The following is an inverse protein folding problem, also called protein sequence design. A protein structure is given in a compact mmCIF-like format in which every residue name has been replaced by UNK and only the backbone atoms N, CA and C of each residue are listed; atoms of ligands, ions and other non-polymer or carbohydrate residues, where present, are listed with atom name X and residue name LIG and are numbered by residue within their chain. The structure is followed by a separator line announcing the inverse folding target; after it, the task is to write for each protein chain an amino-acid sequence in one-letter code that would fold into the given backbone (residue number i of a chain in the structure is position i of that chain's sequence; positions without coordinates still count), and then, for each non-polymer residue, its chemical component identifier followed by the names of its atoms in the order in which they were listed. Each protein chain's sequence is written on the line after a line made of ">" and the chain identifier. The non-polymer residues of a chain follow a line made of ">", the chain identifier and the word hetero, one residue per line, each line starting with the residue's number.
data_IF_533598330937
#
_entry.id   IF_533598330937
#
_cell.length_a   1.000
_cell.length_b   1.000
_cell.length_c   1.000
_cell.angle_alpha   90.00
_cell.angle_beta   90.00
_cell.angle_gamma   90.00
#
_symmetry.space_group_name_H-M   'P 1'
#
loop_
_entity.id
_entity.type
_entity.pdbx_description
1 polymer ?
#
# COMPACT_ATOMS: atom_id res chain seq x y z
N UNK A 1 45.29 13.90 -17.57
CA UNK A 1 44.88 15.38 -16.82
C UNK A 1 43.25 15.47 -16.08
N UNK A 2 43.97 15.45 -14.52
CA UNK A 2 42.62 15.85 -13.53
C UNK A 2 41.89 16.84 -13.55
N UNK A 3 41.00 16.96 -13.97
CA UNK A 3 39.97 17.91 -13.99
C UNK A 3 39.00 17.73 -12.37
N UNK A 4 39.48 18.65 -11.71
CA UNK A 4 38.66 18.45 -10.33
C UNK A 4 37.51 19.55 -10.31
N UNK A 5 36.77 19.18 -9.62
CA UNK A 5 35.35 19.60 -9.85
C UNK A 5 35.11 21.40 -8.89
N UNK A 6 34.85 22.48 -9.74
CA UNK A 6 34.72 23.49 -8.79
C UNK A 6 33.28 24.04 -9.67
N UNK A 7 32.18 23.76 -9.06
CA UNK A 7 31.04 24.51 -9.02
C UNK A 7 30.62 24.71 -7.49
N UNK A 8 30.63 26.56 -7.51
CA UNK A 8 30.58 26.45 -5.63
C UNK A 8 28.89 26.79 -5.87
N UNK A 9 28.08 25.89 -5.36
CA UNK A 9 26.76 26.44 -4.71
C UNK A 9 27.01 27.76 -4.19
N UNK A 10 25.97 28.28 -5.10
CA UNK A 10 25.45 29.96 -4.71
C UNK A 10 23.87 29.26 -3.86
N UNK A 11 24.06 29.45 -3.10
CA UNK A 11 22.64 29.66 -2.00
C UNK A 11 21.91 30.85 -1.81
N UNK A 12 22.60 32.30 -2.81
CA UNK A 12 21.76 33.61 -2.13
C UNK A 12 20.44 34.53 -3.14
N UNK A 13 19.85 33.20 -3.47
CA UNK A 13 18.52 33.71 -4.19
C UNK A 13 17.84 32.44 -3.80
N UNK A 14 18.01 31.97 -2.50
CA UNK A 14 16.83 30.93 -2.48
C UNK A 14 15.29 31.55 -1.51
N UNK A 15 14.32 31.66 -2.25
CA UNK A 15 13.10 31.99 -2.10
C UNK A 15 12.29 30.77 -0.78
N UNK A 16 13.42 30.30 0.18
CA UNK A 16 12.35 29.14 0.61
C UNK A 16 10.88 29.19 1.07
N UNK A 17 10.31 30.32 1.61
CA UNK A 17 8.83 30.67 1.96
C UNK A 17 7.91 30.39 0.74
N UNK A 18 8.51 30.57 -0.12
CA UNK A 18 7.57 30.56 -1.59
C UNK A 18 7.30 29.19 -1.69
N UNK A 19 8.32 28.37 -1.71
CA UNK A 19 8.12 26.75 -1.81
C UNK A 19 7.84 26.11 0.00
N UNK A 20 7.64 26.60 0.81
CA UNK A 20 7.44 26.07 2.07
C UNK A 20 5.48 25.49 1.83
N UNK A 21 4.62 26.49 0.97
CA UNK A 21 3.30 26.18 1.01
C UNK A 21 3.25 24.45 -0.06
N UNK A 22 4.17 24.69 -1.22
CA UNK A 22 4.14 23.42 -2.05
C UNK A 22 4.65 22.62 -1.14
N UNK A 23 5.83 22.43 -0.78
CA UNK A 23 6.08 21.21 -0.04
C UNK A 23 5.26 20.87 1.17
N UNK A 24 4.36 21.63 1.88
CA UNK A 24 2.97 21.13 2.89
C UNK A 24 2.72 20.35 2.35
N UNK A 25 2.10 20.69 0.93
CA UNK A 25 0.95 19.92 -0.22
C UNK A 25 1.62 18.59 -0.27
N UNK A 26 2.69 18.75 -1.28
CA UNK A 26 3.45 17.65 -1.62
C UNK A 26 3.69 16.49 -0.45
N UNK A 27 4.06 17.17 1.16
CA UNK A 27 4.13 16.67 2.36
C UNK A 27 2.79 15.69 3.00
N UNK A 28 1.80 16.32 2.82
CA UNK A 28 0.38 15.74 2.71
C UNK A 28 -0.27 15.12 1.56
N UNK A 29 0.35 14.93 0.44
CA UNK A 29 -0.32 14.51 -0.44
C UNK A 29 0.62 12.52 -0.26
N UNK A 30 2.34 13.09 -0.10
CA UNK A 30 2.52 11.61 0.03
C UNK A 30 2.27 11.30 1.21
N UNK A 31 1.62 11.39 2.45
CA UNK A 31 1.15 10.78 3.52
C UNK A 31 -0.23 10.68 3.80
N UNK A 32 -1.17 11.00 2.79
CA UNK A 32 -2.40 11.47 2.83
C UNK A 32 -3.11 9.61 3.18
N UNK A 33 -2.55 9.15 2.61
CA UNK A 33 -2.99 7.77 3.34
C UNK A 33 -3.20 7.55 4.97
N UNK A 34 -1.89 7.65 5.32
CA UNK A 34 -1.47 7.41 6.50
C UNK A 34 -2.34 8.95 7.56
N UNK A 35 -2.73 9.96 6.46
CA UNK A 35 -3.69 10.82 7.96
C UNK A 35 -5.01 10.13 7.83
N UNK A 36 -5.76 10.16 6.60
CA UNK A 36 -7.08 9.12 6.41
C UNK A 36 -6.87 8.19 7.62
N UNK A 37 -6.08 7.41 7.34
CA UNK A 37 -6.37 5.94 8.61
C UNK A 37 -6.24 6.56 9.97
N UNK A 38 -5.56 7.43 10.33
CA UNK A 38 -5.06 8.13 11.94
C UNK A 38 -6.25 8.62 12.10
N UNK A 39 -7.01 9.50 11.21
CA UNK A 39 -8.48 9.87 11.26
C UNK A 39 -9.09 9.33 11.47
N UNK A 40 -9.20 8.20 11.05
CA UNK A 40 -10.56 7.42 11.08
C UNK A 40 -10.64 6.26 12.54
N UNK A 41 -9.13 6.35 13.08
CA UNK A 41 -9.52 5.93 14.50
C UNK A 41 -9.79 6.95 15.28
N UNK A 42 -9.02 7.60 15.04
CA UNK A 42 -9.54 8.84 15.82
C UNK A 42 -11.20 8.98 15.50
N UNK A 43 -12.08 9.48 14.86
CA UNK A 43 -13.49 9.24 14.80
C UNK A 43 -13.82 8.08 15.56
N UNK A 44 -13.81 7.05 15.44
CA UNK A 44 -14.70 6.00 15.25
C UNK A 44 -14.00 6.01 17.44
N UNK A 45 -13.20 6.42 17.70
CA UNK A 45 -12.50 6.37 19.38
C UNK A 45 -13.67 7.24 19.94
N UNK A 46 -13.48 8.54 19.40
CA UNK A 46 -14.37 9.83 19.87
C UNK A 46 -15.94 9.53 19.93
N UNK A 47 -16.35 9.33 18.83
CA UNK A 47 -17.74 9.15 18.25
C UNK A 47 -18.22 7.68 18.74
N UNK A 48 -17.60 7.00 18.48
CA UNK A 48 -18.00 5.17 19.05
C UNK A 48 -17.71 4.64 20.48
N UNK A 49 -16.54 4.18 20.70
CA UNK A 49 -16.15 4.10 21.81
C UNK A 49 -14.47 3.38 22.00
N UNK A 50 -13.63 3.26 23.02
CA UNK A 50 -12.21 3.32 22.65
C UNK A 50 -11.83 1.53 22.56
N UNK A 51 -13.06 0.98 22.41
CA UNK A 51 -12.96 -0.51 22.40
C UNK A 51 -13.31 -0.36 20.86
N UNK A 52 -13.72 -0.05 20.46
CA UNK A 52 -14.10 -0.02 18.80
C UNK A 52 -13.10 0.31 18.51
N UNK A 53 -12.33 1.20 18.87
CA UNK A 53 -10.64 1.66 18.22
C UNK A 53 -10.02 0.06 18.20
N UNK A 54 -9.77 -0.93 18.68
CA UNK A 54 -9.33 -2.31 18.58
C UNK A 54 -10.51 -3.05 18.17
N UNK A 55 -11.79 -3.06 17.52
CA UNK A 55 -11.81 -3.70 16.95
C UNK A 55 -12.14 -3.49 15.24
N UNK A 56 -11.23 -2.49 15.38
CA UNK A 56 -11.38 -1.79 13.72
C UNK A 56 -10.04 -1.56 13.50
N UNK A 57 -8.78 -1.37 14.22
CA UNK A 57 -7.47 -1.32 14.37
C UNK A 57 -6.67 -2.96 13.75
N UNK A 58 -7.01 -3.83 14.93
CA UNK A 58 -6.92 -5.22 14.55
C UNK A 58 -7.12 -5.73 13.16
N UNK A 59 -8.63 -5.69 12.70
CA UNK A 59 -8.25 -6.26 11.12
C UNK A 59 -7.84 -5.83 10.00
N UNK A 60 -7.49 -4.67 10.32
CA UNK A 60 -6.66 -3.50 9.73
C UNK A 60 -5.09 -3.67 9.68
N UNK A 61 -4.92 -3.85 10.73
CA UNK A 61 -3.24 -4.42 10.51
C UNK A 61 -3.27 -5.64 10.15
N UNK A 62 -4.14 -6.50 10.25
CA UNK A 62 -3.64 -7.65 9.54
C UNK A 62 -3.94 -8.00 8.09
N UNK A 63 -4.89 -7.38 7.61
CA UNK A 63 -5.19 -6.81 6.33
C UNK A 63 -3.67 -5.89 5.61
N UNK A 64 -3.49 -5.72 6.25
CA UNK A 64 -1.75 -4.35 6.30
C UNK A 64 -0.63 -5.18 5.89
N UNK A 65 -0.45 -6.23 6.91
CA UNK A 65 0.28 -7.71 6.95
C UNK A 65 0.54 -8.22 5.85
N UNK A 66 -0.78 -8.76 4.99
CA UNK A 66 -1.08 -9.37 3.97
C UNK A 66 -1.00 -9.05 2.51
N UNK A 67 -1.11 -7.41 2.82
CA UNK A 67 -0.79 -6.69 2.06
C UNK A 67 0.41 -5.41 1.47
N UNK A 68 1.68 -6.06 2.73
CA UNK A 68 2.75 -5.98 2.54
C UNK A 68 3.17 -7.35 1.98
N UNK A 69 3.08 -8.60 2.03
CA UNK A 69 3.30 -9.41 1.20
C UNK A 69 3.04 -9.87 0.07
N UNK A 70 1.96 -8.93 -0.77
CA UNK A 70 1.94 -8.90 -2.33
C UNK A 70 2.60 -7.62 -2.68
N UNK A 71 2.80 -6.45 -1.76
CA UNK A 71 4.16 -5.69 -1.92
C UNK A 71 5.64 -6.40 -2.76
N UNK A 72 5.78 -7.44 -1.34
CA UNK A 72 7.00 -7.64 -2.05
C UNK A 72 7.09 -8.58 -3.29
N UNK A 73 5.92 -9.37 -3.94
CA UNK A 73 5.67 -9.69 -5.46
C UNK A 73 6.02 -8.64 -6.44
N UNK A 74 5.15 -7.40 -5.81
CA UNK A 74 5.63 -6.78 -7.14
C UNK A 74 7.06 -6.28 -7.06
N UNK A 75 7.45 -5.84 -5.81
CA UNK A 75 9.14 -5.12 -5.63
C UNK A 75 10.11 -6.62 -6.57
N UNK A 76 10.21 -7.70 -6.72
CA UNK A 76 10.89 -8.43 -7.13
C UNK A 76 10.20 -8.57 -8.65
N UNK A 77 8.94 -8.88 -9.20
CA UNK A 77 8.31 -8.07 -10.71
C UNK A 77 8.92 -6.95 -11.38
N UNK A 78 9.34 -5.75 -10.51
CA UNK A 78 9.49 -4.43 -11.53
C UNK A 78 11.35 -4.73 -11.80
N UNK A 79 12.26 -4.96 -10.70
CA UNK A 79 13.39 -4.46 -11.54
C UNK A 79 13.26 -5.49 -13.05
N UNK A 80 12.61 -6.88 -13.17
CA UNK A 80 12.44 -7.77 -14.23
C UNK A 80 11.91 -6.79 -15.59
N UNK A 81 10.77 -6.75 -15.27
CA UNK A 81 10.29 -5.93 -16.56
C UNK A 81 11.17 -4.91 -16.70
N UNK A 82 11.61 -4.04 -15.98
CA UNK A 82 12.31 -2.73 -16.30
C UNK A 82 13.62 -3.25 -16.97
N UNK A 83 14.30 -4.31 -17.26
CA UNK A 83 15.40 -4.78 -17.43
C UNK A 83 15.12 -4.91 -19.09
N UNK A 84 13.99 -6.10 -19.14
CA UNK A 84 13.57 -6.30 -20.47
C UNK A 84 13.02 -5.33 -21.16
N UNK A 85 12.58 -4.12 -20.79
CA UNK A 85 11.85 -3.23 -21.96
C UNK A 85 13.45 -2.52 -22.49
N UNK A 86 14.48 -2.25 -21.56
CA UNK A 86 15.22 -1.99 -22.21
C UNK A 86 16.38 -2.79 -23.36
N UNK A 87 15.80 -3.87 -23.33
CA UNK A 87 16.60 -4.94 -24.10
C UNK A 87 15.90 -5.72 -25.27
N UNK A 88 14.66 -5.90 -24.69
CA UNK A 88 13.56 -6.79 -26.07
C UNK A 88 12.33 -5.86 -26.74
N UNK A 89 12.16 -4.66 -26.08
CA UNK A 89 11.49 -3.46 -27.17
C UNK A 89 9.94 -3.69 -26.27
N UNK A 90 8.73 -2.89 -26.76
CA UNK A 90 7.68 -2.70 -26.21
C UNK A 90 6.44 -3.44 -25.82
N UNK A 91 6.47 -4.85 -27.24
CA UNK A 91 5.91 -6.05 -27.33
C UNK A 91 5.97 -7.38 -26.12
N UNK A 92 7.60 -7.36 -25.83
CA UNK A 92 8.12 -8.12 -24.93
C UNK A 92 7.74 -7.78 -23.54
N UNK A 93 7.98 -6.24 -23.43
CA UNK A 93 7.32 -6.02 -21.96
C UNK A 93 5.95 -6.14 -21.40
N UNK A 94 4.73 -5.90 -22.57
CA UNK A 94 3.65 -6.19 -22.72
C UNK A 94 3.17 -7.36 -22.11
N UNK A 95 4.09 -8.34 -22.96
CA UNK A 95 3.46 -9.56 -22.44
C UNK A 95 3.63 -10.08 -21.33
N UNK A 96 5.23 -9.29 -20.47
CA UNK A 96 5.60 -10.20 -19.99
C UNK A 96 4.94 -9.58 -18.27
N UNK A 97 4.39 -8.62 -18.46
CA UNK A 97 3.57 -7.54 -17.61
C UNK A 97 2.36 -8.03 -17.52
N UNK A 98 2.00 -8.47 -18.55
CA UNK A 98 0.33 -9.58 -18.44
C UNK A 98 0.63 -10.83 -17.69
N UNK A 99 1.81 -11.61 -18.31
CA UNK A 99 1.79 -12.35 -17.32
C UNK A 99 2.07 -12.75 -15.89
N UNK A 100 2.49 -11.10 -15.51
CA UNK A 100 3.10 -11.32 -13.72
C UNK A 100 1.64 -10.58 -13.21
N UNK A 101 0.93 -10.21 -13.70
CA UNK A 101 -0.16 -9.34 -13.12
C UNK A 101 -1.56 -10.41 -13.28
N UNK A 102 -1.58 -11.69 -14.42
CA UNK A 102 -2.58 -12.55 -13.93
C UNK A 102 -1.18 -13.76 -12.86
N UNK A 103 -0.61 -14.04 -12.95
CA UNK A 103 0.17 -14.57 -11.45
C UNK A 103 -0.80 -13.87 -10.47
N UNK A 104 -0.08 -12.86 -10.22
CA UNK A 104 -0.36 -11.70 -9.09
C UNK A 104 -2.09 -12.05 -8.61
N UNK A 105 -2.71 -12.13 -9.74
CA UNK A 105 -4.51 -12.17 -9.50
C UNK A 105 -4.55 -13.53 -9.33
N UNK A 106 -4.18 -14.17 -9.87
CA UNK A 106 -4.22 -15.86 -9.23
C UNK A 106 -4.00 -16.01 -7.60
N UNK A 107 -2.87 -15.44 -7.32
CA UNK A 107 -2.47 -15.33 -5.69
C UNK A 107 -3.75 -14.53 -4.77
N UNK A 108 -3.87 -13.14 -5.76
CA UNK A 108 -5.00 -12.27 -4.83
C UNK A 108 -6.42 -12.75 -4.28
N UNK A 109 -7.21 -13.86 -5.38
CA UNK A 109 -8.33 -13.99 -5.09
C UNK A 109 -8.27 -15.06 -3.97
N UNK A 110 -7.77 -16.15 -3.86
CA UNK A 110 -7.47 -16.81 -2.95
C UNK A 110 -7.22 -16.32 -1.57
N UNK A 111 -6.22 -16.02 -2.01
CA UNK A 111 -5.82 -15.16 -0.73
C UNK A 111 -7.01 -14.18 -0.12
N UNK A 112 -7.64 -13.20 -0.27
CA UNK A 112 -8.95 -12.77 -0.36
C UNK A 112 -10.10 -13.48 0.19
N UNK A 113 -10.57 -14.65 -0.29
CA UNK A 113 -11.49 -15.77 -0.24
C UNK A 113 -11.14 -16.28 1.09
N UNK A 114 -9.72 -16.58 1.38
CA UNK A 114 -9.04 -17.28 2.43
C UNK A 114 -9.37 -16.32 3.93
N UNK A 115 -9.43 -15.21 3.57
CA UNK A 115 -9.31 -13.63 4.79
C UNK A 115 -10.75 -13.87 4.85
N UNK A 116 -11.65 -13.75 3.89
CA UNK A 116 -13.14 -13.67 4.33
C UNK A 116 -13.58 -15.31 5.14
N UNK A 117 -13.10 -16.00 4.65
CA UNK A 117 -13.81 -17.36 4.82
C UNK A 117 -13.33 -17.67 6.55
N UNK A 118 -12.07 -17.34 6.58
CA UNK A 118 -11.49 -17.80 8.09
C UNK A 118 -11.30 -16.32 8.54
N UNK A 119 -12.09 -15.20 7.98
CA UNK A 119 -12.68 -14.35 9.36
C UNK A 119 -12.31 -14.51 10.52
N UNK A 120 -13.16 -15.16 11.07
CA UNK A 120 -13.82 -16.20 12.45
C UNK A 120 -12.34 -16.25 13.14
N UNK A 121 -11.90 -17.41 12.63
CA UNK A 121 -10.33 -17.89 12.86
C UNK A 121 -9.67 -17.12 13.22
N UNK A 122 -9.11 -16.07 12.08
CA UNK A 122 -8.04 -15.21 12.16
C UNK A 122 -7.97 -13.95 13.39
N UNK A 123 -9.66 -14.05 13.47
CA UNK A 123 -9.70 -12.85 14.98
C UNK A 123 -9.90 -13.35 16.02
N UNK A 124 -10.07 -15.03 16.21
CA UNK A 124 -9.98 -15.73 17.38
C UNK A 124 -8.56 -16.07 17.80
N UNK A 125 -7.81 -16.16 16.78
CA UNK A 125 -6.11 -16.35 17.18
C UNK A 125 -5.54 -15.02 17.65
N UNK A 126 -6.03 -13.89 17.16
CA UNK A 126 -5.34 -12.62 17.39
C UNK A 126 -5.51 -12.10 19.17
N UNK A 127 -6.78 -12.25 19.35
CA UNK A 127 -7.52 -11.64 20.75
C UNK A 127 -9.02 -12.79 21.08
N UNK A 128 -9.07 -14.22 20.31
CA UNK A 128 -9.81 -14.25 21.00
C UNK A 128 -11.69 -14.33 20.84
N UNK A 129 -12.33 -14.32 22.05
CA UNK A 129 -13.76 -13.99 21.87
C UNK A 129 -13.87 -12.57 22.26
N UNK A 130 -13.03 -12.14 22.93
CA UNK A 130 -13.24 -10.23 23.09
C UNK A 130 -13.34 -9.75 21.47
N UNK A 131 -12.54 -10.35 20.40
CA UNK A 131 -12.95 -9.86 19.26
C UNK A 131 -14.12 -10.19 18.34
N UNK A 132 -14.66 -11.07 19.11
CA UNK A 132 -15.66 -11.70 17.74
C UNK A 132 -16.76 -10.28 17.40
N UNK A 133 -16.45 -9.31 18.20
CA UNK A 133 -17.39 -8.48 17.04
C UNK A 133 -17.03 -7.68 16.16
N UNK A 134 -15.54 -8.07 16.07
CA UNK A 134 -14.44 -7.64 14.70
C UNK A 134 -14.76 -8.59 13.71
N UNK A 135 -15.47 -9.25 13.38
CA UNK A 135 -15.22 -10.71 12.52
C UNK A 135 -15.80 -10.01 11.38
N UNK A 136 -17.17 -9.28 11.55
CA UNK A 136 -17.54 -8.53 10.21
C UNK A 136 -16.39 -7.57 9.53
N UNK A 137 -16.41 -6.65 10.59
CA UNK A 137 -15.00 -5.77 9.99
C UNK A 137 -13.98 -6.49 9.37
N UNK A 138 -13.59 -7.67 9.80
CA UNK A 138 -12.61 -8.39 9.05
C UNK A 138 -13.09 -9.11 7.59
N UNK A 139 -14.31 -9.32 7.73
CA UNK A 139 -14.56 -9.52 5.93
C UNK A 139 -15.22 -8.00 4.97
N UNK A 140 -15.27 -7.25 5.57
CA UNK A 140 -15.28 -6.06 4.88
C UNK A 140 -13.56 -5.60 4.69
N UNK A 141 -12.53 -5.43 4.97
CA UNK A 141 -11.59 -5.44 5.02
C UNK A 141 -10.77 -6.72 4.35
N UNK A 142 -11.11 -7.87 4.18
CA UNK A 142 -11.07 -9.28 3.03
C UNK A 142 -11.41 -8.10 1.66
N UNK A 143 -12.35 -7.79 1.52
CA UNK A 143 -13.31 -6.98 -0.03
C UNK A 143 -12.25 -5.84 0.00
N UNK A 144 -12.03 -4.56 0.80
CA UNK A 144 -11.18 -4.12 0.62
C UNK A 144 -9.76 -4.67 0.32
N UNK A 145 -9.03 -5.62 0.43
CA UNK A 145 -7.87 -6.12 -0.17
C UNK A 145 -8.04 -6.19 -1.29
N UNK A 146 -9.25 -6.96 -2.23
CA UNK A 146 -9.35 -7.39 -3.42
C UNK A 146 -9.39 -5.77 -4.14
N UNK A 147 -9.68 -4.79 -3.78
CA UNK A 147 -9.59 -3.09 -3.94
C UNK A 147 -8.20 -2.46 -4.01
N UNK A 148 -7.32 -2.93 -3.02
CA UNK A 148 -6.04 -2.49 -2.97
C UNK A 148 -5.50 -3.72 -3.88
N UNK A 149 -5.51 -4.94 -3.93
CA UNK A 149 -4.53 -5.61 -4.96
C UNK A 149 -4.67 -4.90 -6.05
N UNK A 150 -6.09 -4.52 -6.78
CA UNK A 150 -6.16 -4.10 -7.98
C UNK A 150 -5.34 -2.86 -8.07
N UNK A 151 -5.59 -1.79 -7.34
CA UNK A 151 -4.69 -0.57 -7.61
C UNK A 151 -3.48 -0.84 -7.29
N UNK A 152 -3.04 -2.01 -6.96
CA UNK A 152 -1.27 -1.93 -7.32
C UNK A 152 -1.16 -2.38 -8.24
N UNK A 153 -1.81 -3.32 -9.10
CA UNK A 153 -1.44 -3.81 -10.71
C UNK A 153 -2.03 -2.52 -11.32
N UNK A 154 -2.91 -1.60 -11.10
CA UNK A 154 -2.52 -0.62 -12.04
C UNK A 154 -1.28 0.23 -11.84
N UNK A 155 -1.50 0.88 -10.69
CA UNK A 155 -0.32 1.84 -10.41
C UNK A 155 1.19 1.02 -11.02
N UNK A 156 1.35 -0.49 -10.68
CA UNK A 156 2.78 -0.53 -11.60
C UNK A 156 2.47 -0.94 -13.33
N UNK A 157 1.53 -0.96 -13.81
CA UNK A 157 1.07 -0.49 -15.51
C UNK A 157 1.30 0.71 -15.67
N UNK A 158 1.12 1.64 -15.36
CA UNK A 158 0.96 2.83 -15.59
C UNK A 158 2.78 3.64 -15.71
N UNK A 159 3.32 2.39 -14.88
CA UNK A 159 4.99 3.13 -15.22
C UNK A 159 5.98 2.62 -16.28
#
# INVERSE_FOLDING_TARGET
>A
MYISRKVGYDFSNIEIKKHIKFLIVVVVMANINTLFTQLDRLMIGEFVDKASVTYYTMPQSISGTMNALMLSFTAVALPRLSNILQTKGKDSYENLLRSVSREFYYLLFPVAIGMLVLSKEIMLIYGGSELAPSINTMRIFSIYFVTLGIEYVLTNHIL
#
